data_IF_922915947309
#
_entry.id   IF_922915947309
#
_cell.length_a   1.000
_cell.length_b   1.000
_cell.length_c   1.000
_cell.angle_alpha   90.00
_cell.angle_beta   90.00
_cell.angle_gamma   90.00
#
_symmetry.space_group_name_H-M   'P 1'
#
loop_
_entity.id
_entity.type
_entity.pdbx_description
1 polymer ?
#
# COMPACT_ATOMS: atom_id res chain seq x y z
N UNK A 1 -18.81 -28.83 3.39
CA UNK A 1 -17.73 -28.16 4.27
C UNK A 1 -17.66 -26.88 4.16
N UNK A 2 -17.77 -25.98 4.99
CA UNK A 2 -17.83 -24.68 5.04
C UNK A 2 -16.33 -24.07 5.04
N UNK A 3 -15.52 -23.34 4.65
CA UNK A 3 -13.91 -22.82 4.61
C UNK A 3 -13.97 -21.64 4.31
N UNK A 4 -15.41 -20.83 4.66
CA UNK A 4 -15.07 -18.93 4.00
C UNK A 4 -15.32 -17.69 4.97
N UNK A 5 -14.83 -18.18 6.11
CA UNK A 5 -14.99 -16.89 6.75
C UNK A 5 -14.36 -15.90 8.37
N UNK A 6 -13.03 -16.60 7.50
CA UNK A 6 -11.82 -16.00 8.66
C UNK A 6 -10.44 -15.26 7.78
N UNK A 7 -10.59 -15.67 6.95
CA UNK A 7 -9.56 -15.21 6.02
C UNK A 7 -9.80 -14.27 4.75
N UNK A 8 -10.29 -12.80 5.05
CA UNK A 8 -10.95 -11.99 4.05
C UNK A 8 -9.70 -12.08 2.86
N UNK A 9 -10.49 -12.80 1.86
CA UNK A 9 -9.37 -12.48 0.52
C UNK A 9 -9.20 -11.56 0.16
N UNK A 10 -8.15 -10.71 0.08
CA UNK A 10 -8.14 -10.04 -0.49
C UNK A 10 -8.40 -9.89 -2.15
N UNK A 11 -9.77 -9.82 -2.41
CA UNK A 11 -10.71 -10.16 -3.51
C UNK A 11 -10.08 -8.80 -4.72
N UNK A 12 -9.12 -8.76 -4.94
CA UNK A 12 -8.85 -8.65 -6.09
C UNK A 12 -10.09 -8.32 -6.86
N UNK A 13 -10.68 -6.88 -7.90
CA UNK A 13 -11.45 -7.42 -8.75
C UNK A 13 -11.29 -8.23 -9.78
N UNK A 14 -12.03 -8.66 -10.33
CA UNK A 14 -11.66 -9.57 -11.54
C UNK A 14 -10.76 -9.14 -12.91
N UNK A 15 -9.59 -10.31 -13.42
CA UNK A 15 -8.58 -9.71 -13.54
C UNK A 15 -8.94 -8.90 -15.03
N UNK A 16 -9.26 -8.83 -15.43
CA UNK A 16 -10.40 -8.13 -16.87
C UNK A 16 -10.56 -6.84 -16.56
N UNK A 17 -11.24 -6.50 -14.92
CA UNK A 17 -11.54 -5.58 -14.64
C UNK A 17 -10.18 -4.78 -13.84
N UNK A 18 -9.62 -5.33 -13.06
CA UNK A 18 -8.31 -5.11 -12.61
C UNK A 18 -7.26 -4.45 -13.67
N UNK A 19 -7.45 -4.75 -15.03
CA UNK A 19 -6.99 -4.17 -15.98
C UNK A 19 -6.70 -2.93 -16.49
N UNK A 20 -8.26 -3.09 -16.65
CA UNK A 20 -9.26 -2.27 -16.69
C UNK A 20 -8.79 -0.69 -16.04
N UNK A 21 -8.92 -0.72 -14.47
CA UNK A 21 -8.70 0.22 -13.47
C UNK A 21 -7.06 0.42 -13.92
N UNK A 22 -6.01 -0.44 -13.85
CA UNK A 22 -4.55 -0.30 -14.06
C UNK A 22 -4.79 0.71 -15.25
N UNK A 23 -4.78 0.68 -16.71
CA UNK A 23 -5.15 1.48 -17.57
C UNK A 23 -5.98 2.98 -17.43
N UNK A 24 -6.78 2.86 -17.00
CA UNK A 24 -7.56 4.31 -16.46
C UNK A 24 -6.54 5.24 -15.70
N UNK A 25 -6.28 4.32 -14.36
CA UNK A 25 -4.90 4.87 -13.51
C UNK A 25 -3.73 5.58 -14.36
N UNK A 26 -2.84 4.50 -15.38
CA UNK A 26 -1.87 4.94 -16.28
C UNK A 26 -2.05 6.04 -16.96
N UNK A 27 -3.46 6.35 -17.71
CA UNK A 27 -4.12 7.58 -18.71
C UNK A 27 -3.94 8.91 -18.13
N UNK A 28 -4.73 8.65 -16.71
CA UNK A 28 -4.95 9.72 -15.69
C UNK A 28 -3.73 10.07 -15.55
N UNK A 29 -2.67 9.10 -15.15
CA UNK A 29 -1.42 9.91 -14.67
C UNK A 29 -0.32 10.47 -15.99
N UNK A 30 -0.97 10.26 -17.35
CA UNK A 30 0.09 10.30 -18.23
C UNK A 30 1.26 9.58 -18.13
N UNK A 31 0.69 8.50 -18.12
CA UNK A 31 2.01 7.44 -18.30
C UNK A 31 3.11 7.74 -17.38
N UNK A 32 3.26 8.74 -16.47
CA UNK A 32 4.07 9.49 -15.95
C UNK A 32 4.53 9.02 -14.18
N UNK A 33 5.28 8.68 -13.63
CA UNK A 33 5.29 8.31 -12.33
C UNK A 33 4.52 9.84 -11.05
N UNK A 34 3.55 9.11 -10.42
CA UNK A 34 2.49 10.58 -9.56
C UNK A 34 3.73 10.46 -8.30
N UNK A 35 4.67 9.98 -8.00
CA UNK A 35 5.37 10.23 -6.73
C UNK A 35 6.43 12.06 -7.02
N UNK A 36 6.14 12.28 -5.58
CA UNK A 36 6.40 13.65 -5.50
C UNK A 36 7.94 13.48 -5.35
N UNK A 37 9.02 14.50 -5.68
CA UNK A 37 10.53 14.53 -5.47
C UNK A 37 10.47 15.76 -4.28
N UNK A 38 11.61 15.72 -3.94
CA UNK A 38 11.75 16.80 -2.55
C UNK A 38 11.31 17.96 -3.18
N UNK A 39 11.10 18.40 -4.49
CA UNK A 39 11.49 19.85 -4.51
C UNK A 39 9.49 20.23 -5.15
N UNK A 40 8.37 19.13 -4.63
CA UNK A 40 7.46 19.06 -4.77
C UNK A 40 6.75 18.63 -6.44
N UNK A 41 8.26 18.83 -7.24
CA UNK A 41 7.37 18.01 -8.49
C UNK A 41 7.39 16.74 -8.64
N UNK A 42 6.48 16.19 -9.87
CA UNK A 42 6.53 14.96 -9.75
C UNK A 42 7.91 14.40 -10.68
N UNK A 43 8.17 13.00 -10.24
CA UNK A 43 8.77 12.36 -10.84
C UNK A 43 8.92 12.30 -12.43
N UNK A 44 9.96 12.23 -13.15
CA UNK A 44 9.87 12.45 -14.69
C UNK A 44 10.00 10.93 -15.72
N UNK A 45 10.20 9.88 -14.11
CA UNK A 45 10.36 9.18 -15.26
C UNK A 45 9.03 8.29 -15.62
N UNK A 46 9.26 7.46 -16.73
CA UNK A 46 7.72 6.50 -17.29
C UNK A 46 7.56 6.05 -15.85
N UNK A 47 5.93 5.78 -15.42
CA UNK A 47 5.41 4.56 -14.55
C UNK A 47 5.29 3.27 -14.75
N UNK A 48 5.65 2.65 -14.16
CA UNK A 48 5.10 1.02 -14.94
C UNK A 48 4.16 0.38 -13.89
N UNK A 49 4.04 0.39 -12.77
CA UNK A 49 3.25 -0.21 -11.64
C UNK A 49 2.28 0.71 -11.24
N UNK A 50 0.76 0.23 -10.75
CA UNK A 50 -0.24 0.61 -9.95
C UNK A 50 -0.42 0.16 -8.60
N UNK A 51 -0.05 0.49 -7.94
CA UNK A 51 -0.21 0.86 -6.14
C UNK A 51 -1.03 1.53 -5.79
N UNK A 52 -1.30 1.28 -4.89
CA UNK A 52 -2.43 1.48 -3.61
C UNK A 52 -1.71 2.52 -2.62
N UNK A 53 -2.80 3.78 -2.39
CA UNK A 53 -2.04 5.03 -1.76
C UNK A 53 -2.08 4.63 -0.23
N UNK A 54 -3.13 4.03 0.14
CA UNK A 54 -3.58 4.16 1.55
C UNK A 54 -4.26 2.50 1.53
N UNK A 55 -5.83 2.49 1.43
CA UNK A 55 -6.51 1.16 2.11
C UNK A 55 -5.83 0.15 0.92
N UNK A 56 -5.56 -1.23 1.53
CA UNK A 56 -5.41 -2.06 -0.26
C UNK A 56 -6.43 -2.96 -0.63
N UNK A 57 -8.13 -2.49 0.11
CA UNK A 57 -8.95 -2.97 -0.34
C UNK A 57 -9.51 -2.14 -0.77
N UNK A 58 -9.30 -0.59 -0.85
CA UNK A 58 -10.18 -0.09 -1.94
C UNK A 58 -9.35 0.52 -2.78
N UNK A 59 -10.43 -0.41 -4.44
CA UNK A 59 -9.54 -0.13 -5.38
C UNK A 59 -10.66 0.83 -6.42
N UNK A 60 -10.66 2.31 -5.61
CA UNK A 60 -11.39 3.40 -5.85
C UNK A 60 -10.05 3.90 -6.83
N UNK A 61 -10.34 4.79 -8.21
CA UNK A 61 -9.32 5.50 -8.61
C UNK A 61 -8.57 6.73 -8.03
N UNK A 62 -9.15 7.10 -6.74
CA UNK A 62 -8.57 8.59 -5.73
C UNK A 62 -7.90 7.50 -4.64
N UNK A 63 -7.54 6.20 -4.36
CA UNK A 63 -6.49 5.54 -4.08
C UNK A 63 -5.51 4.40 -4.58
N UNK A 64 -5.75 4.84 -5.90
CA UNK A 64 -4.80 4.08 -6.64
C UNK A 64 -3.33 5.27 -6.99
N UNK A 65 -2.33 4.91 -7.46
CA UNK A 65 -1.22 5.53 -8.25
C UNK A 65 -1.01 4.94 -9.17
N UNK A 66 0.29 5.91 -9.75
CA UNK A 66 1.00 4.82 -11.07
C UNK A 66 2.37 5.60 -10.60
N UNK A 67 2.97 4.43 -10.45
CA UNK A 67 4.21 4.72 -9.74
C UNK A 67 5.66 4.13 -10.90
N UNK A 68 7.42 4.73 -10.72
CA UNK A 68 7.91 3.94 -11.69
C UNK A 68 8.51 3.05 -10.49
N UNK A 69 9.27 2.12 -11.19
CA UNK A 69 9.84 0.96 -10.38
C UNK A 69 10.32 0.92 -8.55
N UNK A 70 10.98 2.26 -9.16
CA UNK A 70 12.65 2.54 -8.29
C UNK A 70 10.69 3.00 -6.30
N UNK A 71 10.14 4.67 -7.71
CA UNK A 71 9.56 4.85 -6.09
C UNK A 71 8.54 3.90 -5.77
N UNK A 72 8.05 2.85 -6.55
CA UNK A 72 6.92 1.50 -6.06
C UNK A 72 8.02 0.68 -5.13
N UNK A 73 9.39 0.48 -5.18
CA UNK A 73 9.98 -0.18 -4.14
C UNK A 73 10.62 0.20 -3.15
N UNK A 74 10.44 1.47 -3.35
CA UNK A 74 11.00 2.26 -1.77
C UNK A 74 9.63 2.26 -1.08
N UNK A 75 8.22 2.78 -1.97
CA UNK A 75 6.99 2.82 -1.42
C UNK A 75 6.47 1.38 -0.61
N UNK A 76 6.93 0.14 -1.26
CA UNK A 76 7.14 -1.47 -0.75
C UNK A 76 8.06 -1.27 0.52
N UNK A 77 9.01 -1.09 0.26
CA UNK A 77 10.08 -0.90 1.66
C UNK A 77 9.42 -0.24 2.94
N UNK A 78 9.00 0.95 3.05
CA UNK A 78 8.40 1.77 3.77
C UNK A 78 6.95 1.34 4.31
N UNK A 79 6.23 0.58 3.85
CA UNK A 79 5.18 -0.03 4.14
C UNK A 79 5.03 -1.37 5.14
N UNK A 80 6.66 -2.22 4.38
CA UNK A 80 7.20 -3.39 5.12
C UNK A 80 7.34 -3.07 6.32
N UNK A 81 8.22 -2.04 6.25
CA UNK A 81 9.15 -1.64 7.52
C UNK A 81 7.76 -0.98 8.84
N UNK A 82 6.94 -0.32 8.19
CA UNK A 82 5.73 0.13 8.97
C UNK A 82 4.87 -0.86 9.68
N UNK A 83 4.98 -2.41 8.83
CA UNK A 83 4.33 -3.40 9.52
C UNK A 83 5.28 -4.20 10.15
N UNK A 84 6.44 -4.48 10.28
CA UNK A 84 7.40 -4.61 11.15
C UNK A 84 7.54 -4.06 12.04
N UNK A 85 7.45 -2.72 12.35
CA UNK A 85 7.23 -1.57 13.42
C UNK A 85 5.95 -1.89 14.24
N UNK A 86 4.88 -2.42 13.32
CA UNK A 86 3.57 -2.35 14.00
C UNK A 86 3.05 -3.71 15.02
N UNK A 87 4.18 -4.63 14.27
CA UNK A 87 3.87 -5.71 14.96
C UNK A 87 4.93 -5.54 16.32
N UNK A 88 5.90 -5.40 16.46
CA UNK A 88 7.08 -5.43 17.15
C UNK A 88 6.69 -4.63 18.63
N UNK A 89 5.50 -3.43 18.14
CA UNK A 89 4.60 -2.43 19.26
C UNK A 89 3.85 -3.72 19.70
N UNK A 90 2.86 -4.20 18.95
CA UNK A 90 2.18 -5.26 19.32
C UNK A 90 2.78 -6.21 20.47
N UNK A 91 3.75 -7.08 20.24
CA UNK A 91 4.48 -7.67 20.91
C UNK A 91 5.65 -7.59 21.70
N UNK A 92 5.34 -6.23 22.05
CA UNK A 92 6.30 -5.11 23.08
C UNK A 92 5.94 -5.64 24.72
N UNK A 93 6.34 -6.46 25.80
CA UNK A 93 5.88 -6.91 27.09
C UNK A 93 5.39 -5.47 27.36
N UNK A 94 4.00 -5.54 28.31
CA UNK A 94 3.76 -4.66 29.54
C UNK A 94 4.77 -4.37 30.56
N UNK A 95 4.95 -2.99 30.75
CA UNK A 95 5.87 -2.81 31.78
C UNK A 95 5.04 -3.76 33.28
N UNK A 96 5.45 -5.06 33.80
CA UNK A 96 5.08 -5.33 35.14
C UNK A 96 4.53 -4.16 36.15
N UNK A 97 3.53 -3.81 36.46
CA UNK A 97 2.93 -3.64 37.63
C UNK A 97 3.23 -4.13 38.41
N UNK A 98 4.81 -3.80 39.38
CA UNK A 98 5.10 -4.41 40.85
C UNK A 98 4.62 -3.66 41.93
N UNK A 99 4.32 -5.03 42.44
CA UNK A 99 3.56 -4.56 44.02
C UNK A 99 4.15 -3.63 45.16
N UNK A 100 5.41 -3.73 44.94
CA UNK A 100 5.94 -2.56 45.84
C UNK A 100 5.88 -0.83 45.32
N UNK A 101 5.06 -0.27 44.31
CA UNK A 101 5.07 0.69 44.06
C UNK A 101 3.50 0.94 44.36
N UNK A 102 3.16 1.15 45.87
CA UNK A 102 2.27 1.90 46.24
C UNK A 102 2.15 2.96 47.20
#
# INVERSE_FOLDING_TARGET
MAWDEKYGAHRLPSSREWQRIRQAVAKRAGYQCESLMRDGSRCTFVGAECDHIADRNDHSMQNLQWLCSWHHAMKTKREARAGVMAARARNMPREPKHPGLI
#
